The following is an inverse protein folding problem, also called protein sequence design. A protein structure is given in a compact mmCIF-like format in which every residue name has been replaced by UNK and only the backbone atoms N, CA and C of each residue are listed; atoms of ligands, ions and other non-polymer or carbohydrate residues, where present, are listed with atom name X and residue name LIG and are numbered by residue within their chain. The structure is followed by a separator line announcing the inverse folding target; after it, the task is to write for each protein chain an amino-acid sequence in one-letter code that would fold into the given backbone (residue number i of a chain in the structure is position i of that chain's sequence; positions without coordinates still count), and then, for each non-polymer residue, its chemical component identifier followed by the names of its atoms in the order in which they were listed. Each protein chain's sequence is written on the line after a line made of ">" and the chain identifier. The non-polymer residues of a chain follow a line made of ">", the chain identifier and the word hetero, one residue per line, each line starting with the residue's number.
data_IF_097691733680
#
_entry.id   IF_097691733680
#
_cell.length_a   1.000
_cell.length_b   1.000
_cell.length_c   1.000
_cell.angle_alpha   90.00
_cell.angle_beta   90.00
_cell.angle_gamma   90.00
#
_symmetry.space_group_name_H-M   'P 1'
#
loop_
_entity.id
_entity.type
_entity.pdbx_description
1 polymer ?
#
# COMPACT_ATOMS: atom_id res chain seq x y z
N UNK A 1 11.76 8.70 10.94
CA UNK A 1 11.19 7.30 11.83
C UNK A 1 12.06 7.49 12.57
N UNK A 2 13.08 7.70 12.92
CA UNK A 2 13.79 8.47 14.40
C UNK A 2 13.01 8.96 15.47
N UNK A 3 12.18 10.02 14.54
CA UNK A 3 11.15 10.76 15.81
C UNK A 3 10.21 10.27 16.52
N UNK A 4 9.50 8.74 15.86
CA UNK A 4 8.59 8.41 16.25
C UNK A 4 8.81 7.43 17.39
N UNK A 5 10.15 6.84 16.70
CA UNK A 5 10.38 5.92 17.82
C UNK A 5 11.23 6.67 18.93
N UNK A 6 12.19 8.14 19.39
CA UNK A 6 11.97 8.74 20.39
C UNK A 6 10.60 8.97 21.04
N UNK A 7 9.78 9.46 20.51
CA UNK A 7 8.73 9.64 21.03
C UNK A 7 8.10 8.76 21.76
N UNK A 8 8.30 7.45 21.91
CA UNK A 8 7.71 6.13 22.17
C UNK A 8 8.68 5.27 23.42
N UNK A 9 9.95 5.72 23.32
CA UNK A 9 11.15 5.25 24.08
C UNK A 9 11.18 6.36 25.05
N UNK A 10 11.41 7.28 25.09
CA UNK A 10 11.42 8.63 25.80
C UNK A 10 11.07 9.00 27.09
N UNK A 11 10.80 9.34 27.90
CA UNK A 11 10.30 9.62 29.38
C UNK A 11 9.06 11.00 28.85
N UNK A 12 10.25 12.09 27.99
CA UNK A 12 8.99 13.34 27.60
C UNK A 12 7.75 13.39 26.74
N UNK A 13 7.57 14.07 26.64
CA UNK A 13 6.05 14.43 26.37
C UNK A 13 5.88 14.63 24.83
N UNK A 14 4.93 14.36 24.16
CA UNK A 14 5.08 14.28 22.33
C UNK A 14 5.33 15.76 22.33
N UNK A 15 4.76 16.75 22.84
CA UNK A 15 5.49 17.88 22.84
C UNK A 15 6.42 18.60 22.91
N UNK A 16 7.11 17.86 23.92
CA UNK A 16 8.95 18.32 24.20
C UNK A 16 9.66 17.79 23.08
N UNK A 17 9.38 16.47 22.60
CA UNK A 17 10.12 15.69 21.68
C UNK A 17 9.73 16.85 20.26
N UNK A 18 8.53 17.16 19.77
CA UNK A 18 8.47 17.78 18.75
C UNK A 18 9.03 19.29 18.91
N UNK A 19 9.12 20.03 20.26
CA UNK A 19 10.02 21.21 20.03
C UNK A 19 11.94 20.81 19.94
N UNK A 20 12.53 20.07 20.88
CA UNK A 20 13.35 19.67 20.82
C UNK A 20 13.60 18.95 19.76
N UNK A 21 13.27 18.48 18.71
CA UNK A 21 13.34 18.06 17.18
C UNK A 21 12.91 19.02 16.07
N UNK A 22 12.21 20.39 16.26
CA UNK A 22 12.08 21.80 15.75
C UNK A 22 10.30 20.89 14.58
N UNK A 23 10.07 19.88 15.11
CA UNK A 23 8.81 19.21 14.30
C UNK A 23 7.54 20.10 14.87
N UNK A 24 6.60 19.78 13.68
CA UNK A 24 5.18 20.20 14.47
C UNK A 24 4.83 19.03 14.96
N UNK A 25 4.05 19.54 16.38
CA UNK A 25 3.79 18.51 17.10
C UNK A 25 2.61 17.55 16.42
N UNK A 26 1.44 18.17 15.61
CA UNK A 26 0.34 17.23 15.29
C UNK A 26 0.76 16.51 14.30
N UNK A 27 1.79 16.87 13.60
CA UNK A 27 2.73 15.74 12.78
C UNK A 27 3.40 14.75 13.37
N UNK A 28 3.87 14.90 14.68
CA UNK A 28 4.53 13.80 15.46
C UNK A 28 3.42 12.90 16.18
N UNK A 29 2.36 13.52 16.64
CA UNK A 29 1.20 12.71 16.83
C UNK A 29 0.48 11.86 16.04
N UNK A 30 0.24 12.63 14.49
CA UNK A 30 -0.20 11.79 13.66
C UNK A 30 0.98 10.19 13.28
N UNK A 31 2.10 10.80 13.01
CA UNK A 31 2.77 9.77 12.68
C UNK A 31 2.93 8.85 14.16
N UNK A 32 3.01 8.81 15.31
CA UNK A 32 3.05 7.90 16.35
C UNK A 32 1.51 7.39 15.97
N UNK A 33 0.46 7.77 15.69
CA UNK A 33 -1.12 6.91 15.75
C UNK A 33 -0.74 6.36 14.20
N UNK A 34 0.07 6.50 12.91
CA UNK A 34 0.61 5.37 12.01
C UNK A 34 1.36 4.54 12.52
N UNK A 35 2.01 4.92 12.97
CA UNK A 35 3.21 3.92 13.25
C UNK A 35 2.44 2.87 14.21
N UNK A 36 1.36 3.01 15.59
CA UNK A 36 0.93 2.23 16.34
C UNK A 36 -0.18 1.39 15.30
N UNK A 37 -0.94 1.52 14.47
CA UNK A 37 -1.17 0.92 13.29
C UNK A 37 -0.63 0.26 12.51
N UNK A 38 -0.07 0.61 11.69
CA UNK A 38 0.83 0.11 11.13
C UNK A 38 2.38 -0.67 11.32
N UNK A 39 2.62 -0.26 12.45
CA UNK A 39 4.00 -1.07 12.63
C UNK A 39 5.32 -0.21 11.75
N UNK A 40 6.15 -1.02 11.56
CA UNK A 40 7.42 -0.69 10.64
C UNK A 40 6.68 -0.69 9.07
N UNK A 41 5.82 -1.05 8.59
CA UNK A 41 4.88 -0.58 7.57
C UNK A 41 4.36 0.91 7.60
N UNK A 42 4.03 1.93 8.35
CA UNK A 42 3.83 3.42 8.51
C UNK A 42 4.54 4.36 7.75
N UNK A 43 5.89 4.11 7.72
CA UNK A 43 6.81 4.82 6.64
C UNK A 43 7.49 4.13 5.49
N UNK A 44 6.23 3.76 4.49
CA UNK A 44 7.44 2.86 3.17
C UNK A 44 7.98 3.72 2.55
N UNK A 45 7.95 4.92 2.64
CA UNK A 45 8.54 5.57 1.27
C UNK A 45 8.18 5.49 0.32
N UNK A 46 8.74 6.81 -0.62
CA UNK A 46 8.46 7.27 -1.86
C UNK A 46 7.62 6.60 -2.83
N UNK A 47 6.33 6.35 -2.51
CA UNK A 47 5.10 6.17 -3.38
C UNK A 47 4.36 4.52 -3.88
N UNK A 48 5.51 4.35 -3.03
CA UNK A 48 5.38 2.31 -3.06
C UNK A 48 4.81 1.50 -1.92
N UNK A 49 3.79 1.48 -1.69
CA UNK A 49 2.92 0.84 -1.07
C UNK A 49 3.35 -0.14 -0.72
N UNK A 50 3.77 -0.79 0.23
CA UNK A 50 4.68 -2.08 1.06
C UNK A 50 3.32 -2.67 1.41
N UNK A 51 2.82 -3.75 0.15
CA UNK A 51 1.24 -4.00 0.46
C UNK A 51 1.99 -5.64 1.29
N UNK A 52 1.11 -5.71 2.50
CA UNK A 52 1.30 -6.72 3.44
C UNK A 52 1.33 -8.41 2.46
N UNK A 53 2.29 -9.53 2.68
CA UNK A 53 2.36 -10.41 2.20
C UNK A 53 0.80 -10.81 1.46
N UNK A 54 -0.33 -10.76 1.77
CA UNK A 54 -1.63 -11.11 2.00
C UNK A 54 -1.96 -10.64 1.09
N UNK A 55 -2.09 -9.20 1.11
CA UNK A 55 -2.05 -8.33 0.10
C UNK A 55 -1.20 -8.22 -1.51
N UNK A 56 0.05 -8.95 -1.26
CA UNK A 56 0.73 -8.90 -2.59
C UNK A 56 0.11 -9.99 -3.37
N UNK A 57 -0.38 -11.17 -2.34
CA UNK A 57 -0.71 -12.60 -3.06
C UNK A 57 -2.29 -12.31 -3.79
N UNK A 58 -3.09 -11.26 -3.30
CA UNK A 58 -4.20 -10.87 -3.58
C UNK A 58 -4.01 -10.13 -4.81
N UNK A 59 -3.09 -9.24 -4.68
CA UNK A 59 -2.45 -8.17 -6.38
C UNK A 59 -2.26 -9.16 -7.21
N UNK A 60 -1.21 -10.18 -7.13
CA UNK A 60 -0.89 -11.28 -8.22
C UNK A 60 -2.09 -11.68 -8.21
N UNK A 61 -3.23 -12.73 -7.49
CA UNK A 61 -4.14 -13.17 -8.27
C UNK A 61 -4.75 -12.35 -8.84
N UNK A 62 -5.34 -11.08 -8.69
CA UNK A 62 -6.26 -10.11 -9.68
C UNK A 62 -5.72 -10.31 -10.43
N UNK A 63 -4.12 -9.82 -10.46
CA UNK A 63 -3.38 -9.84 -12.17
C UNK A 63 -3.76 -10.87 -13.22
N UNK A 64 -3.62 -12.10 -12.54
CA UNK A 64 -3.32 -13.48 -13.62
C UNK A 64 -4.89 -13.90 -13.45
N UNK A 65 -6.16 -13.06 -12.66
CA UNK A 65 -7.39 -13.30 -13.40
C UNK A 65 -7.86 -12.32 -14.13
N UNK A 66 -7.04 -11.34 -14.55
CA UNK A 66 -7.71 -10.43 -15.66
C UNK A 66 -6.92 -10.72 -16.77
N UNK A 67 -5.18 -11.29 -16.90
CA UNK A 67 -4.58 -11.70 -17.75
C UNK A 67 -5.73 -12.77 -18.34
N UNK A 68 -5.93 -13.46 -17.77
CA UNK A 68 -6.78 -14.56 -17.55
C UNK A 68 -8.53 -14.68 -18.63
N UNK A 69 -9.06 -13.29 -18.00
CA UNK A 69 -10.33 -12.82 -18.74
C UNK A 69 -9.87 -12.80 -20.21
N UNK A 70 -8.61 -11.60 -20.13
CA UNK A 70 -8.68 -10.51 -21.66
C UNK A 70 -8.27 -12.36 -22.48
N UNK A 71 -7.76 -12.51 -22.23
CA UNK A 71 -7.15 -14.36 -23.40
C UNK A 71 -8.71 -14.49 -23.63
N UNK A 72 -9.52 -14.91 -22.47
CA UNK A 72 -10.81 -15.95 -23.23
C UNK A 72 -11.46 -15.08 -23.77
N UNK A 73 -11.85 -13.29 -23.42
CA UNK A 73 -12.42 -12.58 -24.13
C UNK A 73 -11.87 -12.89 -25.95
N UNK A 74 -10.42 -12.37 -25.92
CA UNK A 74 -9.83 -12.58 -27.37
C UNK A 74 -10.59 -13.52 -28.18
N UNK A 75 -10.06 -14.92 -27.23
CA UNK A 75 -10.65 -16.41 -27.75
C UNK A 75 -12.28 -16.01 -28.48
N UNK A 76 -13.30 -15.93 -27.16
CA UNK A 76 -14.16 -15.94 -27.58
C UNK A 76 -14.28 -14.82 -28.76
N UNK A 77 -13.65 -13.92 -28.84
CA UNK A 77 -13.98 -12.91 -30.39
C UNK A 77 -13.75 -13.36 -31.14
N UNK A 78 -12.50 -14.36 -31.72
CA UNK A 78 -11.58 -15.26 -32.49
C UNK A 78 -13.29 -16.03 -33.04
N UNK A 79 -13.28 -16.68 -32.06
CA UNK A 79 -14.40 -17.81 -32.39
C UNK A 79 -15.98 -16.79 -32.92
N UNK A 80 -16.25 -16.02 -32.20
CA UNK A 80 -17.12 -15.22 -32.96
C UNK A 80 -16.96 -14.73 -34.52
N UNK A 81 -15.66 -14.61 -34.80
CA UNK A 81 -15.47 -14.40 -36.37
C UNK A 81 -15.65 -15.03 -37.15
N UNK A 82 -14.70 -16.67 -36.90
CA UNK A 82 -14.69 -17.66 -37.55
C UNK A 82 -15.79 -18.42 -37.45
N UNK A 83 -17.08 -18.49 -36.77
CA UNK A 83 -18.20 -19.04 -36.51
C UNK A 83 -19.41 -18.28 -37.39
N UNK A 84 -19.18 -17.10 -38.03
CA UNK A 84 -19.87 -16.95 -38.68
C UNK A 84 -19.52 -17.37 -40.88
N UNK A 85 -20.21 -17.95 -41.16
CA UNK A 85 -20.34 -18.61 -42.50
C UNK A 85 -19.86 -16.88 -43.23
N UNK A 86 -18.90 -16.97 -44.26
CA UNK A 86 -18.99 -15.88 -45.25
C UNK A 86 -20.41 -15.77 -45.97
N UNK A 87 -21.01 -14.87 -46.12
CA UNK A 87 -22.20 -14.20 -47.12
C UNK A 87 -21.74 -14.28 -48.12
#
# INVERSE_FOLDING_TARGET
>A
KDAVELSINSNKTVKEIADDLGINYSNLTRWRREYRNKGKHAFPGNGKQKLTPEQQKIKDLEDELRETKLERDILKKAVGIFSKKPT
#
